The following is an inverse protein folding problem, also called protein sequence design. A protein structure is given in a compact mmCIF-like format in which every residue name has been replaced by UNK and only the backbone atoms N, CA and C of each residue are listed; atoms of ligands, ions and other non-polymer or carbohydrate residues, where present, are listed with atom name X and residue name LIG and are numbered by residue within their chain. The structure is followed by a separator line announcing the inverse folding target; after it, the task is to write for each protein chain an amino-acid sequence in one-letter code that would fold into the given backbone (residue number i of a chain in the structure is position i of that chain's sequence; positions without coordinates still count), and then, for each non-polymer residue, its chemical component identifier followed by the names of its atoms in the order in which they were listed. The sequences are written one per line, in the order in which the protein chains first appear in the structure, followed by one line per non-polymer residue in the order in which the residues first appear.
data_IF_995358772547
#
_entry.id   IF_995358772547
#
_cell.length_a   1.000
_cell.length_b   1.000
_cell.length_c   1.000
_cell.angle_alpha   90.00
_cell.angle_beta   90.00
_cell.angle_gamma   90.00
#
_symmetry.space_group_name_H-M   'P 1'
#
loop_
_entity.id
_entity.type
_entity.pdbx_description
1 polymer ?
#
# COMPACT_ATOMS: atom_id res chain seq x y z
N UNK A 1 17.08 -0.17 -16.71
CA UNK A 1 18.05 -0.03 -15.30
C UNK A 1 17.47 1.66 -15.35
N UNK A 2 16.86 1.91 -13.95
CA UNK A 2 15.99 3.35 -13.54
C UNK A 2 17.30 4.10 -13.39
N UNK A 3 17.29 5.42 -14.36
CA UNK A 3 18.24 6.84 -13.59
C UNK A 3 18.23 6.90 -12.50
N UNK A 4 19.12 6.28 -11.35
CA UNK A 4 19.23 6.74 -9.75
C UNK A 4 19.80 8.55 -10.32
N UNK A 5 18.92 9.41 -9.76
CA UNK A 5 19.12 10.22 -9.64
C UNK A 5 19.90 10.97 -8.67
N UNK A 6 21.05 12.33 -8.55
CA UNK A 6 21.49 13.27 -7.91
C UNK A 6 21.07 13.11 -6.18
N UNK A 7 19.56 13.82 -6.82
CA UNK A 7 18.91 14.09 -5.46
C UNK A 7 17.99 12.87 -4.91
N UNK A 8 17.98 11.62 -5.48
CA UNK A 8 17.61 10.23 -4.81
C UNK A 8 18.85 9.79 -4.15
N UNK A 9 19.54 10.03 -4.20
CA UNK A 9 21.01 9.44 -3.84
C UNK A 9 21.39 10.34 -2.21
N UNK A 10 21.20 11.24 -2.31
CA UNK A 10 21.20 12.16 -1.29
C UNK A 10 19.59 12.39 -0.06
N UNK A 11 18.82 12.23 -0.87
CA UNK A 11 17.64 11.44 0.11
C UNK A 11 17.75 9.82 0.95
N UNK A 12 18.33 9.14 0.13
CA UNK A 12 18.72 7.92 0.27
C UNK A 12 20.01 7.96 1.41
N UNK A 13 20.74 8.51 1.36
CA UNK A 13 21.83 8.51 2.31
C UNK A 13 21.71 9.71 3.33
N UNK A 14 20.73 10.63 3.39
CA UNK A 14 20.26 11.60 4.67
C UNK A 14 19.25 10.69 5.54
N UNK A 15 18.06 9.51 4.48
CA UNK A 15 17.66 8.66 5.29
C UNK A 15 18.32 7.65 6.05
N UNK A 16 19.27 7.07 5.58
CA UNK A 16 19.85 6.47 6.18
C UNK A 16 20.86 7.09 7.86
N UNK A 17 21.09 7.81 7.44
CA UNK A 17 22.06 8.60 8.57
C UNK A 17 21.05 8.55 9.23
N UNK A 18 19.73 9.66 8.95
CA UNK A 18 18.61 9.84 10.24
C UNK A 18 18.25 8.50 10.67
N UNK A 19 18.22 7.69 10.46
CA UNK A 19 18.11 6.17 10.97
C UNK A 19 18.91 5.57 12.57
N UNK A 20 20.13 6.08 11.82
CA UNK A 20 21.22 5.56 13.06
C UNK A 20 21.05 6.05 14.45
N UNK A 21 20.66 7.82 14.40
CA UNK A 21 19.84 8.39 15.45
C UNK A 21 18.28 8.45 15.83
N UNK A 22 17.48 7.76 15.13
CA UNK A 22 16.42 7.75 14.92
C UNK A 22 15.51 7.32 16.06
N UNK A 23 14.35 6.92 16.25
CA UNK A 23 13.28 6.55 16.64
C UNK A 23 11.94 6.10 16.39
N UNK A 24 11.27 5.62 17.15
CA UNK A 24 9.57 4.56 16.69
C UNK A 24 8.72 5.89 17.27
N UNK A 25 9.33 6.57 17.48
CA UNK A 25 8.48 7.71 17.80
C UNK A 25 6.95 8.39 16.66
N UNK A 26 6.34 7.18 15.63
CA UNK A 26 5.70 7.45 14.51
C UNK A 26 4.23 6.86 14.39
N UNK A 27 3.56 6.81 13.87
CA UNK A 27 1.94 6.48 13.71
C UNK A 27 2.84 5.56 12.81
N UNK A 28 2.34 3.87 13.07
CA UNK A 28 2.95 2.51 12.51
C UNK A 28 1.33 2.23 11.20
N UNK A 29 1.65 2.25 10.47
CA UNK A 29 0.87 1.44 9.27
C UNK A 29 0.57 0.91 8.18
N UNK A 30 -0.72 0.04 8.24
CA UNK A 30 -0.74 -0.81 6.69
C UNK A 30 -1.63 -0.58 5.84
N UNK A 31 -1.59 -0.38 4.31
CA UNK A 31 -2.30 -0.02 3.26
C UNK A 31 -2.83 -2.03 3.41
N UNK A 32 -4.04 -2.29 3.65
CA UNK A 32 -3.98 -3.39 3.54
C UNK A 32 -5.42 -3.28 2.17
N UNK A 33 -5.07 -4.85 1.59
CA UNK A 33 -5.83 -4.56 0.04
C UNK A 33 -5.12 -6.13 -0.63
N UNK A 34 -6.10 -5.74 -1.67
CA UNK A 34 -5.60 -6.89 -2.56
C UNK A 34 -4.81 -6.11 -4.47
N UNK A 35 -4.09 -6.65 -4.63
CA UNK A 35 -3.89 -6.17 -6.41
C UNK A 35 -4.56 -5.79 -7.33
N UNK A 36 -4.59 -4.39 -7.52
CA UNK A 36 -5.73 -3.66 -8.58
C UNK A 36 -6.76 -3.62 -8.11
N UNK A 37 -6.80 -3.01 -6.42
CA UNK A 37 -7.63 -2.12 -5.92
C UNK A 37 -7.35 -0.55 -5.77
N UNK A 38 -6.13 -0.10 -6.52
CA UNK A 38 -5.26 1.19 -6.86
C UNK A 38 -4.36 1.77 -5.47
N UNK A 39 -3.98 0.69 -4.87
CA UNK A 39 -2.91 0.48 -3.60
C UNK A 39 -1.57 1.00 -4.15
N UNK A 40 -1.62 1.17 -5.81
CA UNK A 40 -0.55 2.15 -5.96
C UNK A 40 -0.75 3.66 -6.13
N UNK A 41 -1.80 3.96 -6.61
CA UNK A 41 -2.03 5.50 -6.48
C UNK A 41 -2.20 5.71 -4.82
N UNK A 42 -2.75 5.37 -4.21
CA UNK A 42 -2.49 5.94 -2.49
C UNK A 42 -1.03 5.43 -2.02
N UNK A 43 -0.31 4.71 -2.03
CA UNK A 43 1.30 4.58 -2.06
C UNK A 43 1.55 5.80 -2.62
N UNK A 44 1.58 5.93 -3.79
CA UNK A 44 2.36 7.55 -4.46
C UNK A 44 1.80 8.74 -3.76
N UNK A 45 1.00 8.69 -3.90
CA UNK A 45 0.19 9.70 -2.73
C UNK A 45 1.02 9.96 -1.58
N UNK A 46 1.08 9.03 -0.72
CA UNK A 46 1.94 9.13 0.71
C UNK A 46 3.22 9.16 0.87
N UNK A 47 4.05 8.52 -0.43
CA UNK A 47 5.27 8.79 -0.84
C UNK A 47 5.68 10.20 -1.03
N UNK A 48 4.80 10.89 -1.43
CA UNK A 48 4.73 12.52 -1.83
C UNK A 48 5.03 12.74 -0.39
N UNK A 49 4.62 13.05 0.41
CA UNK A 49 4.37 13.48 1.73
C UNK A 49 5.73 13.44 2.52
N UNK A 50 6.17 14.57 3.53
CA UNK A 50 7.59 14.55 3.92
C UNK A 50 7.65 14.09 4.90
N UNK A 51 6.60 13.72 5.40
CA UNK A 51 7.19 12.73 7.06
C UNK A 51 6.27 11.44 6.99
N UNK A 52 5.99 11.31 5.89
CA UNK A 52 5.92 9.69 5.61
C UNK A 52 6.67 8.68 5.06
N UNK A 53 7.07 7.76 5.83
CA UNK A 53 7.93 6.83 4.83
C UNK A 53 6.86 5.69 4.61
N UNK A 54 6.75 5.40 3.37
CA UNK A 54 6.00 4.13 3.19
C UNK A 54 6.56 3.13 1.96
N UNK A 55 6.63 1.68 2.34
CA UNK A 55 7.32 0.73 1.48
C UNK A 55 6.34 0.00 0.60
N UNK A 56 6.50 -0.19 -0.48
CA UNK A 56 5.66 -0.51 -1.63
C UNK A 56 4.90 -2.61 -0.78
N UNK A 57 5.23 -3.49 -1.36
CA UNK A 57 4.80 -4.62 -1.43
C UNK A 57 5.66 -4.93 -0.41
N UNK A 58 6.08 -4.87 1.00
CA UNK A 58 7.31 -5.20 1.31
C UNK A 58 7.73 -6.50 1.75
N UNK A 59 6.73 -7.18 2.00
CA UNK A 59 6.19 -8.38 2.26
C UNK A 59 5.31 -9.39 1.37
N UNK A 60 5.49 -8.98 0.25
CA UNK A 60 5.55 -9.88 -1.25
C UNK A 60 6.39 -10.84 -1.27
N UNK A 61 7.51 -10.56 -1.44
CA UNK A 61 8.49 -11.60 -1.50
C UNK A 61 9.50 -11.44 -0.41
N UNK A 62 9.90 -12.35 0.06
CA UNK A 62 10.14 -12.33 1.59
C UNK A 62 12.19 -12.44 1.04
N UNK A 63 12.41 -13.25 0.24
CA UNK A 63 13.72 -14.18 -0.25
C UNK A 63 14.54 -14.98 0.87
N UNK A 64 15.78 -14.08 1.19
CA UNK A 64 16.51 -14.69 2.29
C UNK A 64 16.04 -14.28 3.77
N UNK A 65 15.16 -13.11 3.74
CA UNK A 65 14.62 -12.73 5.07
C UNK A 65 14.14 -13.66 5.48
N UNK A 66 13.35 -13.03 6.96
CA UNK A 66 12.32 -13.61 7.61
C UNK A 66 11.63 -12.16 7.84
N UNK A 67 10.41 -12.47 8.10
CA UNK A 67 9.06 -11.86 8.49
C UNK A 67 9.55 -10.58 9.73
N UNK A 68 10.53 -11.03 10.33
CA UNK A 68 10.59 -10.22 11.29
C UNK A 68 11.96 -9.47 10.64
N UNK A 69 12.43 -9.83 10.09
CA UNK A 69 14.01 -8.79 9.49
C UNK A 69 12.94 -7.93 8.36
N UNK A 70 11.92 -8.28 8.00
CA UNK A 70 11.39 -7.40 6.82
C UNK A 70 10.35 -6.05 7.64
N UNK A 71 9.95 -6.65 9.10
CA UNK A 71 8.97 -6.07 9.69
C UNK A 71 9.85 -5.19 10.24
N UNK A 72 11.16 -5.44 10.98
CA UNK A 72 12.65 -4.36 11.37
C UNK A 72 12.69 -3.43 10.09
N UNK A 73 12.62 -3.82 9.09
CA UNK A 73 12.95 -2.18 8.10
C UNK A 73 11.75 -1.68 7.51
N UNK A 74 10.84 -2.11 7.92
CA UNK A 74 9.30 -0.65 7.95
C UNK A 74 9.31 -0.31 9.20
N UNK A 75 9.06 -1.15 10.29
CA UNK A 75 8.91 -0.44 11.30
C UNK A 75 9.46 -0.35 12.38
N UNK A 76 10.86 -0.74 12.32
CA UNK A 76 12.39 -0.19 13.13
C UNK A 76 12.38 1.50 13.76
N UNK A 77 13.65 1.68 13.61
CA UNK A 77 13.55 3.22 13.84
C UNK A 77 13.89 4.36 12.82
N UNK A 78 13.14 5.23 12.78
CA UNK A 78 13.20 5.80 11.38
C UNK A 78 13.60 7.49 12.35
N UNK A 79 14.06 8.19 11.10
CA UNK A 79 14.49 9.68 11.45
C UNK A 79 13.54 10.38 11.70
N UNK A 80 13.68 11.63 12.78
CA UNK A 80 13.19 12.11 13.80
C UNK A 80 11.84 13.08 13.02
N UNK A 81 12.17 13.09 11.67
CA UNK A 81 11.08 14.14 10.83
C UNK A 81 10.03 12.99 10.19
N UNK A 82 9.98 11.35 10.15
CA UNK A 82 9.04 10.87 10.09
C UNK A 82 8.27 10.54 11.10
N UNK A 83 6.80 11.02 10.64
CA UNK A 83 5.86 10.82 11.88
C UNK A 83 4.62 9.67 11.02
N UNK A 84 4.68 9.24 10.33
CA UNK A 84 3.87 8.12 9.97
C UNK A 84 5.04 6.97 8.78
N UNK A 85 5.10 5.70 9.61
CA UNK A 85 5.92 4.75 8.63
C UNK A 85 4.95 3.77 8.48
N UNK A 86 4.84 2.96 7.22
CA UNK A 86 4.15 1.82 6.89
C UNK A 86 4.55 1.34 5.37
N UNK A 87 3.69 -0.02 5.20
CA UNK A 87 3.95 -0.66 3.71
C UNK A 87 2.37 -1.31 3.10
N UNK A 88 2.72 -1.67 2.06
CA UNK A 88 1.24 -2.15 1.23
C UNK A 88 1.06 -3.66 2.15
N UNK A 89 0.06 -4.36 2.18
CA UNK A 89 0.01 -5.62 2.75
C UNK A 89 -0.92 -6.24 1.59
N UNK A 90 -0.99 -7.22 1.00
CA UNK A 90 -2.05 -7.99 0.61
C UNK A 90 -1.97 -9.24 1.61
N UNK A 91 -3.54 -9.46 1.42
CA UNK A 91 -4.22 -10.92 2.34
C UNK A 91 -3.72 -11.99 1.89
N UNK A 92 -3.25 -11.96 0.96
CA UNK A 92 -1.92 -13.26 0.54
C UNK A 92 -0.46 -13.13 0.46
N UNK A 93 0.02 -12.67 1.41
CA UNK A 93 1.21 -11.99 1.44
C UNK A 93 1.71 -12.47 2.59
N UNK A 94 2.85 -13.42 2.39
CA UNK A 94 3.70 -13.83 1.46
C UNK A 94 3.30 -14.12 0.52
N UNK A 95 3.56 -13.87 -0.86
CA UNK A 95 3.56 -14.73 -2.00
C UNK A 95 3.50 -16.46 -2.08
N UNK A 96 4.65 -16.73 -0.98
CA UNK A 96 5.16 -18.07 -1.11
C UNK A 96 5.39 -18.04 1.13
N UNK A 97 5.08 -19.33 1.56
CA UNK A 97 4.51 -19.26 2.51
C UNK A 97 2.83 -19.17 3.71
N UNK A 98 2.89 -19.25 4.91
CA UNK A 98 1.63 -18.96 5.47
C UNK A 98 1.85 -17.62 5.74
N UNK A 99 0.52 -17.06 5.65
CA UNK A 99 -0.12 -15.32 5.82
C UNK A 99 0.04 -15.41 7.38
N UNK A 100 0.18 -16.13 8.22
CA UNK A 100 -1.08 -15.80 9.33
C UNK A 100 0.51 -15.47 10.16
N UNK A 101 1.58 -16.11 10.55
CA UNK A 101 2.91 -15.34 11.50
C UNK A 101 2.86 -13.63 10.90
N UNK A 102 2.65 -13.24 9.73
CA UNK A 102 2.55 -11.87 9.29
C UNK A 102 1.55 -11.26 10.25
N UNK A 103 0.41 -11.54 9.72
CA UNK A 103 -0.42 -10.88 9.76
C UNK A 103 -0.79 -10.87 11.62
N UNK A 104 -0.51 -11.74 12.46
CA UNK A 104 -0.14 -11.75 13.85
C UNK A 104 0.94 -10.99 14.27
N UNK A 105 2.28 -10.73 13.88
CA UNK A 105 3.17 -9.55 13.97
C UNK A 105 2.42 -8.51 14.00
N UNK A 106 1.45 -7.84 12.67
CA UNK A 106 1.35 -6.68 12.68
C UNK A 106 0.28 -6.19 13.57
N UNK A 107 -0.86 -7.72 13.85
CA UNK A 107 -1.65 -7.15 14.95
C UNK A 107 -1.29 -7.07 16.78
N UNK A 108 0.42 -7.78 16.84
CA UNK A 108 0.50 -7.40 17.80
C UNK A 108 0.80 -6.15 18.21
N UNK A 109 1.18 -4.77 17.13
CA UNK A 109 1.70 -3.79 17.34
C UNK A 109 -0.22 -2.82 18.00
N UNK A 110 -0.10 -2.80 19.16
CA UNK A 110 -1.64 -1.87 19.13
C UNK A 110 -1.59 -0.72 18.80
N UNK A 111 -0.85 -0.01 18.41
CA UNK A 111 -0.59 1.54 17.49
C UNK A 111 -0.52 1.56 16.29
N UNK A 112 -1.03 0.08 15.46
CA UNK A 112 -0.95 0.08 14.18
C UNK A 112 -2.18 0.53 13.57
N UNK A 113 -1.79 1.68 12.96
CA UNK A 113 -3.64 1.92 12.43
C UNK A 113 -3.71 1.17 10.37
N UNK A 114 -4.73 0.61 10.44
CA UNK A 114 -4.84 0.34 9.11
C UNK A 114 -5.93 0.73 7.97
N UNK A 115 -5.42 0.86 7.21
CA UNK A 115 -5.94 1.65 5.80
C UNK A 115 -6.56 0.66 4.99
N UNK A 116 -7.92 0.05 5.12
CA UNK A 116 -8.03 -0.81 4.26
C UNK A 116 -8.84 -0.04 3.64
N UNK A 117 -8.24 -0.79 2.19
CA UNK A 117 -8.43 0.12 0.52
C UNK A 117 -9.08 -0.92 -0.20
N UNK A 118 -10.50 -1.12 -0.49
CA UNK A 118 -10.79 -1.75 -1.43
C UNK A 118 -11.51 -1.07 -2.45
N UNK A 119 -11.96 -2.25 -3.48
CA UNK A 119 -12.22 -1.68 -4.94
C UNK A 119 -13.69 -2.45 -4.71
N UNK A 120 -15.01 -1.45 -5.11
CA UNK A 120 -16.16 -1.97 -5.69
C UNK A 120 -16.80 -2.46 -6.55
N UNK A 121 -16.11 -1.92 -7.60
CA UNK A 121 -16.25 -2.87 -9.01
C UNK A 121 -15.42 -3.76 -8.43
N UNK A 122 -15.66 -5.08 -8.32
CA UNK A 122 -14.86 -6.84 -7.74
C UNK A 122 -14.74 -7.13 -9.51
N UNK A 123 -15.31 -7.03 -10.48
CA UNK A 123 -15.32 -7.63 -11.57
C UNK A 123 -14.09 -6.93 -12.32
N UNK A 124 -13.96 -5.11 -12.35
CA UNK A 124 -12.83 -4.86 -13.35
C UNK A 124 -11.88 -4.74 -12.49
N UNK A 125 -11.29 -5.14 -10.65
CA UNK A 125 -10.55 -5.44 -9.98
C UNK A 125 -9.83 -6.51 -10.49
N UNK A 126 -10.78 -7.92 -10.39
CA UNK A 126 -10.39 -9.04 -11.06
C UNK A 126 -10.04 -9.38 -12.23
N UNK A 127 -10.70 -8.42 -13.19
CA UNK A 127 -10.36 -8.45 -15.11
C UNK A 127 -9.33 -7.87 -15.37
N UNK A 128 -8.68 -6.56 -14.41
CA UNK A 128 -7.55 -5.96 -14.59
C UNK A 128 -6.27 -6.96 -14.21
N UNK A 129 -6.75 -7.47 -13.11
CA UNK A 129 -5.56 -8.88 -12.33
C UNK A 129 -5.45 -9.72 -13.55
N UNK A 130 -6.64 -10.08 -14.24
CA UNK A 130 -6.20 -11.31 -14.94
C UNK A 130 -5.07 -11.04 -16.45
N UNK A 131 -5.76 -9.49 -16.99
CA UNK A 131 -4.89 -9.02 -17.71
C UNK A 131 -3.46 -8.76 -17.29
N UNK A 132 -3.29 -8.31 -16.09
CA UNK A 132 -1.53 -8.13 -15.84
C UNK A 132 -0.98 -9.51 -15.62
N UNK A 133 -2.14 -10.34 -15.29
CA UNK A 133 -1.18 -11.87 -14.89
C UNK A 133 -0.74 -11.96 -16.16
N UNK A 134 -1.70 -12.16 -17.38
CA UNK A 134 -1.22 -12.83 -18.84
C UNK A 134 -0.16 -11.99 -19.46
N UNK A 135 -0.70 -10.73 -19.33
CA UNK A 135 0.79 -9.92 -20.11
C UNK A 135 1.99 -9.68 -19.22
N UNK A 136 2.20 -9.90 -18.03
CA UNK A 136 3.51 -10.10 -16.80
C UNK A 136 3.48 -8.43 -16.58
N UNK A 137 2.33 -7.88 -16.46
CA UNK A 137 2.31 -6.07 -16.38
C UNK A 137 1.70 -6.15 -15.17
N UNK A 138 1.88 -5.73 -13.96
CA UNK A 138 1.22 -5.79 -12.74
C UNK A 138 1.56 -4.29 -12.62
N UNK A 139 2.57 -3.24 -13.01
CA UNK A 139 2.55 -2.01 -12.45
C UNK A 139 3.09 -0.99 -13.95
N UNK A 140 2.36 -0.04 -14.22
CA UNK A 140 1.93 1.05 -15.46
C UNK A 140 2.94 1.69 -14.92
N UNK A 141 5.10 1.61 -15.28
CA UNK A 141 5.87 2.85 -14.66
C UNK A 141 6.06 3.51 -15.57
N UNK A 142 5.57 3.38 -16.62
CA UNK A 142 5.74 4.30 -18.17
C UNK A 142 4.93 4.30 -19.20
N UNK A 143 4.43 5.16 -20.09
CA UNK A 143 3.68 5.10 -21.06
C UNK A 143 3.94 3.76 -21.92
N UNK A 144 5.11 3.44 -22.42
CA UNK A 144 5.09 2.71 -22.82
C UNK A 144 4.91 0.86 -22.07
N UNK A 145 4.43 0.86 -20.62
CA UNK A 145 4.17 -0.29 -20.26
C UNK A 145 2.70 -0.28 -20.15
N UNK A 146 1.88 0.83 -20.90
CA UNK A 146 0.13 1.18 -20.67
C UNK A 146 0.39 -0.42 -21.93
N UNK A 147 -0.60 -0.89 -21.51
CA UNK A 147 -1.24 -2.15 -22.14
C UNK A 147 -1.97 -1.61 -24.03
N UNK A 148 -1.42 -1.75 -24.67
CA UNK A 148 -2.58 -1.57 -25.92
C UNK A 148 -4.19 -1.78 -26.02
N UNK A 149 -4.80 -1.18 -26.45
CA UNK A 149 -6.25 -1.51 -25.93
C UNK A 149 -6.64 -2.91 -26.55
N UNK A 150 -6.32 -3.31 -27.95
CA UNK A 150 -6.35 -4.61 -28.61
C UNK A 150 -5.96 -5.71 -28.06
N UNK A 151 -4.54 -5.59 -26.77
CA UNK A 151 -4.00 -6.67 -25.95
C UNK A 151 -4.62 -6.60 -25.12
N UNK A 152 -5.41 -6.16 -24.65
CA UNK A 152 -6.58 -5.39 -23.09
C UNK A 152 -7.55 -7.12 -23.64
N UNK A 153 -8.02 -7.30 -24.84
CA UNK A 153 -8.79 -8.64 -25.49
C UNK A 153 -8.39 -9.86 -24.65
N UNK A 154 -9.11 -10.30 -23.83
CA UNK A 154 -9.34 -11.43 -23.17
C UNK A 154 -9.62 -12.62 -23.53
N UNK A 155 -10.05 -13.55 -23.77
CA UNK A 155 -11.14 -14.53 -23.37
C UNK A 155 -10.80 -15.23 -22.07
N UNK A 156 -11.98 -15.00 -20.70
CA UNK A 156 -11.80 -15.08 -19.68
C UNK A 156 -13.09 -16.53 -19.41
N UNK A 157 -12.77 -16.75 -18.54
CA UNK A 157 -13.45 -18.26 -18.14
C UNK A 157 -14.16 -17.71 -17.01
N UNK A 158 -15.57 -17.96 -17.25
CA UNK A 158 -16.37 -16.82 -16.09
C UNK A 158 -16.34 -17.62 -14.72
N UNK A 159 -15.86 -18.97 -15.29
CA UNK A 159 -15.94 -19.23 -13.46
C UNK A 159 -14.72 -19.27 -12.86
N UNK A 160 -13.53 -18.93 -13.37
CA UNK A 160 -12.48 -19.03 -12.97
C UNK A 160 -12.66 -16.99 -12.23
N UNK A 161 -13.30 -16.31 -13.42
CA UNK A 161 -13.31 -15.02 -12.16
C UNK A 161 -14.81 -15.09 -11.22
N UNK A 162 -15.45 -15.87 -11.49
CA UNK A 162 -16.35 -15.33 -10.08
C UNK A 162 -15.68 -16.23 -8.99
N UNK A 163 -14.71 -17.35 -8.75
CA UNK A 163 -13.82 -17.84 -7.95
C UNK A 163 -13.06 -16.91 -7.66
N UNK A 164 -12.72 -15.62 -8.57
CA UNK A 164 -11.09 -14.65 -7.87
C UNK A 164 -12.68 -13.39 -7.16
N UNK A 165 -13.19 -13.13 -7.60
CA UNK A 165 -14.84 -12.50 -7.17
C UNK A 165 -14.97 -13.00 -5.50
N UNK A 166 -15.60 -14.02 -5.38
CA UNK A 166 -15.60 -14.73 -4.06
C UNK A 166 -14.21 -14.60 -3.18
N UNK A 167 -13.13 -15.29 -3.78
CA UNK A 167 -11.88 -14.97 -3.21
C UNK A 167 -11.84 -13.93 -2.68
N UNK A 168 -11.90 -12.61 -3.15
CA UNK A 168 -11.63 -11.14 -3.29
C UNK A 168 -12.55 -10.75 -1.86
N UNK A 169 -14.16 -10.74 -2.12
CA UNK A 169 -14.88 -10.57 -1.07
C UNK A 169 -14.60 -11.44 0.36
N UNK A 170 -14.12 -12.44 -0.01
CA UNK A 170 -14.20 -12.95 1.31
C UNK A 170 -12.49 -12.51 2.40
N UNK A 171 -11.54 -12.41 1.52
CA UNK A 171 -10.52 -11.49 1.94
C UNK A 171 -10.89 -10.49 2.65
N UNK A 172 -11.98 -9.38 2.08
CA UNK A 172 -11.91 -8.61 2.78
C UNK A 172 -12.60 -8.44 3.46
N UNK A 173 -14.03 -8.85 3.76
CA UNK A 173 -14.26 -9.64 4.84
C UNK A 173 -13.80 -9.77 6.18
N UNK A 174 -12.44 -10.81 5.85
CA UNK A 174 -11.57 -11.20 6.59
C UNK A 174 -10.71 -10.18 7.21
N UNK A 175 -10.60 -9.25 6.67
CA UNK A 175 -9.76 -7.84 6.96
C UNK A 175 -10.78 -7.39 8.27
N UNK A 176 -11.70 -7.19 7.87
CA UNK A 176 -12.54 -6.53 8.42
C UNK A 176 -13.05 -6.79 9.81
N UNK A 177 -12.69 -8.45 10.20
CA UNK A 177 -12.79 -9.04 11.19
C UNK A 177 -11.66 -9.12 11.88
N UNK A 178 -10.77 -9.12 11.50
CA UNK A 178 -9.24 -9.41 11.69
C UNK A 178 -8.65 -8.18 12.81
N UNK A 179 -9.28 -7.16 12.03
CA UNK A 179 -8.81 -6.00 12.49
C UNK A 179 -9.71 -5.52 13.29
N UNK A 180 -11.43 -6.17 13.58
CA UNK A 180 -12.02 -5.70 14.05
C UNK A 180 -11.99 -4.77 15.96
N UNK A 181 -10.60 -5.49 16.28
CA UNK A 181 -10.35 -4.79 17.43
C UNK A 181 -9.50 -3.68 17.70
N UNK A 182 -9.50 -2.83 16.60
CA UNK A 182 -8.92 -1.63 16.24
C UNK A 182 -9.58 -0.93 15.53
N UNK A 183 -9.50 0.41 14.95
CA UNK A 183 -10.37 1.41 14.41
C UNK A 183 -9.78 1.21 12.86
N UNK A 184 -10.44 1.21 11.43
CA UNK A 184 -9.47 0.93 10.37
C UNK A 184 -10.48 1.64 9.71
N UNK A 185 -9.46 2.69 9.11
CA UNK A 185 -9.97 3.74 7.98
C UNK A 185 -10.20 2.91 6.30
N UNK A 186 -11.64 2.54 5.70
CA UNK A 186 -12.24 2.21 5.14
C UNK A 186 -11.98 3.00 3.91
N UNK A 187 -10.82 2.86 3.06
CA UNK A 187 -10.87 3.56 1.34
C UNK A 187 -11.54 3.39 -0.17
N UNK A 188 -12.34 3.54 -0.64
CA UNK A 188 -12.67 2.79 -2.23
C UNK A 188 -11.79 3.39 -3.33
N UNK A 189 -11.35 2.60 -3.93
CA UNK A 189 -10.69 3.34 -5.87
C UNK A 189 -11.41 4.03 -5.95
N UNK A 190 -12.88 3.60 -5.83
CA UNK A 190 -13.71 4.91 -6.48
C UNK A 190 -13.60 6.03 -5.75
N UNK A 191 -14.08 6.13 -4.47
CA UNK A 191 -14.14 7.50 -3.85
C UNK A 191 -12.42 7.99 -4.20
N UNK A 192 -11.62 7.45 -4.18
CA UNK A 192 -9.94 8.07 -4.65
C UNK A 192 -9.85 8.70 -5.95
N UNK A 193 -11.01 8.02 -6.89
CA UNK A 193 -11.05 8.54 -8.11
C UNK A 193 -11.77 9.76 -8.61
N UNK A 194 -12.43 10.17 -7.43
CA UNK A 194 -13.54 11.05 -7.33
C UNK A 194 -12.80 11.77 -6.96
N UNK A 195 -12.59 12.05 -5.86
CA UNK A 195 -11.68 13.10 -5.05
C UNK A 195 -10.56 12.42 -4.35
N UNK A 196 -9.79 12.72 -4.98
CA UNK A 196 -8.54 12.08 -4.85
C UNK A 196 -7.81 13.27 -3.47
N UNK A 197 -8.08 14.19 -3.58
CA UNK A 197 -7.65 15.52 -2.60
C UNK A 197 -7.92 15.23 -1.03
N UNK A 198 -9.32 15.15 -1.17
CA UNK A 198 -10.19 14.85 0.17
C UNK A 198 -9.96 13.34 0.61
N UNK A 199 -10.00 12.59 -0.33
CA UNK A 199 -9.65 10.82 0.80
C UNK A 199 -8.21 10.98 1.10
N UNK A 200 -7.13 11.66 0.03
CA UNK A 200 -5.97 11.62 1.00
C UNK A 200 -5.55 12.55 2.06
N UNK A 201 -6.49 13.74 2.36
CA UNK A 201 -6.80 14.52 3.67
C UNK A 201 -7.30 13.85 4.29
N UNK A 202 -8.29 12.50 4.30
CA UNK A 202 -8.60 11.97 5.32
C UNK A 202 -7.81 11.03 5.68
N UNK A 203 -7.24 10.14 4.82
CA UNK A 203 -5.78 9.61 5.01
C UNK A 203 -4.68 9.82 5.85
N UNK A 204 -4.81 11.21 5.77
CA UNK A 204 -3.38 12.03 6.35
C UNK A 204 -4.20 12.40 7.81
N UNK A 205 -5.40 12.77 8.14
CA UNK A 205 -5.73 13.19 9.16
C UNK A 205 -6.15 11.93 9.82
N UNK A 206 -6.12 10.72 9.95
CA UNK A 206 -6.44 9.22 10.03
C UNK A 206 -4.95 8.98 11.05
N UNK A 207 -3.56 9.07 10.49
CA UNK A 207 -2.49 8.95 10.06
C UNK A 207 -1.84 10.34 11.28
N UNK A 208 -2.70 11.05 12.23
CA UNK A 208 -2.14 12.05 12.89
C UNK A 208 -1.41 12.70 12.13
N UNK A 209 -1.12 13.67 10.85
CA UNK A 209 -0.31 14.40 9.53
C UNK A 209 -1.09 15.62 9.37
N UNK A 210 -1.96 15.71 10.43
CA UNK A 210 -2.87 17.20 9.92
C UNK A 210 -3.09 17.66 11.24
N UNK A 211 -1.50 18.59 11.99
CA UNK A 211 -2.33 18.95 13.24
C UNK A 211 -3.30 20.66 12.47
N UNK A 212 -4.23 20.63 13.64
CA UNK A 212 -5.23 21.62 12.76
C UNK A 212 -5.17 23.08 13.37
N UNK A 213 -3.99 23.22 12.50
CA UNK A 213 -3.51 24.84 11.97
C UNK A 213 -2.76 24.81 10.96
N UNK A 214 -2.61 23.59 9.79
CA UNK A 214 -2.45 23.89 8.46
C UNK A 214 -3.68 23.50 7.10
N UNK A 215 -4.52 24.77 7.19
CA UNK A 215 -5.61 24.54 6.45
C UNK A 215 -4.84 25.03 5.05
N UNK A 216 -3.63 25.01 4.85
CA UNK A 216 -3.11 25.67 3.52
C UNK A 216 -2.28 24.60 3.08
N UNK A 217 -3.27 23.46 1.95
CA UNK A 217 -1.88 23.21 1.51
C UNK A 217 -2.57 23.39 -0.02
N UNK A 218 -1.64 24.76 -0.47
CA UNK A 218 -1.43 25.26 -2.04
C UNK A 218 -0.97 24.17 -2.93
N UNK A 219 -1.89 23.73 -3.70
CA UNK A 219 -1.05 22.58 -5.29
C UNK A 219 -0.15 23.58 -5.75
N UNK A 220 1.25 23.00 -5.64
CA UNK A 220 1.99 23.04 -6.17
C UNK A 220 1.99 23.17 -7.82
N UNK A 221 2.64 24.04 -8.58
CA UNK A 221 2.59 24.34 -9.55
C UNK A 221 3.46 23.87 -10.46
#
# INVERSE_FOLDING_TARGET
MSKITFSNLVRVGTYRAGRLFGNTDYTPFIILSRSRSGSNLLNSSLVSHPNVYVKGEHFGHIGQDTIEQRHAQVFGKQPSWVKAAGCKVFYYHPHHGDPAPLFDMLKADPRLKVIHLKREDKLRSVLSWMIARENNTYTATSDASVIAADDKRQTVDPDEMIDWIEKTVNWEAWGDRFFSDRETLTVTYEDMTADLPGQFTQVLDYLDLIDGTDNEISPGN
#
